data_IF_034409889707
#
_entry.id   IF_034409889707
#
_cell.length_a   1.000
_cell.length_b   1.000
_cell.length_c   1.000
_cell.angle_alpha   90.00
_cell.angle_beta   90.00
_cell.angle_gamma   90.00
#
_symmetry.space_group_name_H-M   'P 1'
#
loop_
_entity.id
_entity.type
_entity.pdbx_description
1 polymer ?
#
# COMPACT_ATOMS: atom_id res chain seq x y z
N UNK A 1 41.13 22.73 -6.16
CA UNK A 1 39.59 22.58 -5.89
C UNK A 1 39.31 21.14 -6.05
N UNK A 2 38.99 20.56 -4.21
CA UNK A 2 38.76 19.23 -5.06
C UNK A 2 37.47 19.19 -5.13
N UNK A 3 37.13 18.62 -6.29
CA UNK A 3 35.45 18.14 -6.87
C UNK A 3 34.74 17.70 -5.48
N UNK A 4 34.09 18.47 -4.78
CA UNK A 4 32.87 17.61 -3.87
C UNK A 4 31.71 17.30 -5.04
N UNK A 5 31.72 15.51 -4.94
CA UNK A 5 30.38 15.13 -5.93
C UNK A 5 29.76 15.55 -4.83
N UNK A 6 28.62 15.99 -5.67
CA UNK A 6 27.30 16.35 -5.05
C UNK A 6 26.77 15.36 -4.81
N UNK A 7 26.21 14.76 -3.36
CA UNK A 7 25.65 14.05 -2.91
C UNK A 7 24.34 14.06 -3.09
N UNK A 8 23.84 12.62 -3.54
CA UNK A 8 22.57 12.94 -4.59
C UNK A 8 21.29 12.15 -3.49
N UNK A 9 19.84 12.33 -3.03
CA UNK A 9 19.08 11.59 -2.61
C UNK A 9 18.09 11.44 -3.07
N UNK A 10 17.34 10.45 -3.73
CA UNK A 10 15.65 10.71 -3.84
C UNK A 10 14.91 10.08 -2.98
N UNK A 11 14.15 11.25 -2.43
CA UNK A 11 13.07 11.25 -1.31
C UNK A 11 11.76 10.68 -1.70
N UNK A 12 11.25 9.77 -1.55
CA UNK A 12 9.87 8.93 -1.51
C UNK A 12 8.89 8.25 -0.87
N UNK A 13 7.58 8.78 -0.82
CA UNK A 13 6.52 8.10 0.27
C UNK A 13 5.12 7.61 -0.57
N UNK A 14 5.49 6.23 0.12
CA UNK A 14 4.82 5.40 -0.66
C UNK A 14 2.98 5.24 0.09
N UNK A 15 2.14 4.23 -0.20
CA UNK A 15 0.80 4.47 0.05
C UNK A 15 -0.16 5.36 -0.22
N UNK A 16 0.42 6.61 0.02
CA UNK A 16 -0.70 8.51 -0.11
C UNK A 16 -1.18 8.53 1.67
N UNK A 17 -0.66 8.33 2.39
CA UNK A 17 -1.11 8.26 3.51
C UNK A 17 -1.11 10.04 3.87
N UNK A 18 -2.34 10.26 4.75
CA UNK A 18 -2.81 11.71 4.35
C UNK A 18 -1.39 12.83 5.61
N UNK A 19 -0.69 11.84 6.62
CA UNK A 19 0.43 12.73 7.01
C UNK A 19 1.55 13.16 6.11
N UNK A 20 1.80 12.22 4.83
CA UNK A 20 1.98 13.00 3.75
C UNK A 20 2.29 14.65 3.56
N UNK A 21 0.84 14.64 3.24
CA UNK A 21 0.43 15.91 3.26
C UNK A 21 0.46 16.67 4.50
N UNK A 22 -0.09 15.86 5.56
CA UNK A 22 -0.28 17.08 6.84
C UNK A 22 1.21 17.61 7.58
N UNK A 23 1.51 16.75 7.40
CA UNK A 23 3.06 17.07 8.21
C UNK A 23 4.61 16.78 7.13
N UNK A 24 4.46 15.99 6.30
CA UNK A 24 5.88 15.87 5.52
C UNK A 24 5.74 16.88 4.50
N UNK A 25 4.80 17.32 4.06
CA UNK A 25 4.66 18.02 3.11
C UNK A 25 5.36 19.57 3.46
N UNK A 26 4.61 20.28 4.38
CA UNK A 26 5.39 21.28 5.31
C UNK A 26 6.70 21.70 5.53
N UNK A 27 7.17 20.40 5.82
CA UNK A 27 9.02 20.33 5.78
C UNK A 27 9.17 20.25 4.59
N UNK A 28 9.37 19.07 3.47
CA UNK A 28 9.41 19.43 2.25
C UNK A 28 9.28 20.83 1.74
N UNK A 29 8.64 21.52 1.86
CA UNK A 29 8.45 22.99 1.63
C UNK A 29 9.59 23.94 2.40
N UNK A 30 9.61 23.71 3.80
CA UNK A 30 11.10 24.30 4.11
C UNK A 30 12.00 24.13 3.74
N UNK A 31 11.93 22.69 2.87
CA UNK A 31 13.90 22.96 2.86
C UNK A 31 14.21 22.92 1.32
N UNK A 32 13.05 23.54 0.45
CA UNK A 32 12.89 23.30 -0.93
C UNK A 32 13.38 21.83 -1.24
N UNK A 33 12.70 20.87 -0.65
CA UNK A 33 13.25 19.80 -1.44
C UNK A 33 12.36 18.94 -2.11
N UNK A 34 12.47 18.50 -3.34
CA UNK A 34 11.69 17.41 -4.08
C UNK A 34 11.32 15.83 -3.63
N UNK A 35 10.29 15.49 -3.63
CA UNK A 35 9.98 14.91 -3.25
C UNK A 35 9.16 13.67 -4.59
N UNK A 36 8.87 12.38 -4.33
CA UNK A 36 7.68 11.57 -5.35
C UNK A 36 6.86 10.85 -4.26
N UNK A 37 5.69 11.08 -4.42
CA UNK A 37 4.16 10.42 -3.92
C UNK A 37 3.98 9.23 -4.42
N UNK A 38 3.78 8.00 -3.96
CA UNK A 38 3.07 6.95 -4.64
C UNK A 38 1.63 6.61 -4.14
N UNK A 39 0.55 6.91 -4.18
CA UNK A 39 -0.62 6.67 -4.02
C UNK A 39 -0.92 5.53 -3.93
N UNK A 40 -1.99 4.89 -3.70
CA UNK A 40 -2.76 3.66 -3.83
C UNK A 40 -4.29 4.11 -4.80
N UNK A 41 -4.56 3.16 -5.51
CA UNK A 41 -5.76 3.94 -6.37
C UNK A 41 -7.18 3.80 -5.40
N UNK A 42 -7.33 2.36 -4.68
CA UNK A 42 -8.40 2.42 -4.18
C UNK A 42 -9.05 2.97 -3.32
N UNK A 43 -8.66 3.77 -2.18
CA UNK A 43 -9.05 5.08 -1.84
C UNK A 43 -9.22 6.21 -2.43
N UNK A 44 -9.03 6.01 -3.89
CA UNK A 44 -9.07 7.77 -4.28
C UNK A 44 -10.26 7.37 -5.23
N UNK A 45 -10.67 6.07 -5.74
CA UNK A 45 -11.30 5.98 -6.76
C UNK A 45 -12.79 5.86 -5.87
N UNK A 46 -13.02 4.27 -4.90
CA UNK A 46 -13.92 3.70 -4.25
C UNK A 46 -14.00 4.12 -2.89
N UNK A 47 -13.16 5.52 -2.00
CA UNK A 47 -13.56 6.02 -0.78
C UNK A 47 -13.17 4.35 0.26
N UNK A 48 -12.60 3.36 -0.46
CA UNK A 48 -12.33 2.10 0.58
C UNK A 48 -11.04 1.87 0.84
N UNK A 49 -10.67 0.99 2.04
CA UNK A 49 -9.38 0.91 2.44
C UNK A 49 -8.97 -0.61 1.94
N UNK A 50 -7.56 -0.38 1.54
CA UNK A 50 -6.94 -1.37 0.92
C UNK A 50 -7.00 -2.68 2.36
N UNK A 51 -6.83 -3.74 2.16
CA UNK A 51 -6.52 -4.93 2.64
C UNK A 51 -5.78 -4.62 3.82
N UNK A 52 -4.64 -4.38 2.96
CA UNK A 52 -3.63 -4.43 4.14
C UNK A 52 -3.83 -3.41 5.40
N UNK A 53 -4.06 -2.07 4.87
CA UNK A 53 -4.43 -1.05 5.97
C UNK A 53 -5.99 -1.33 6.90
N UNK A 54 -6.37 -2.45 6.42
CA UNK A 54 -7.72 -3.04 7.26
C UNK A 54 -7.19 -3.65 8.33
N UNK A 55 -6.69 -4.36 7.90
CA UNK A 55 -5.35 -5.26 8.70
C UNK A 55 -4.53 -4.97 9.70
N UNK A 56 -3.75 -3.45 9.70
CA UNK A 56 -2.98 -2.73 10.37
C UNK A 56 -4.14 -2.14 11.78
N UNK A 57 -5.35 -1.96 10.88
CA UNK A 57 -6.54 -1.12 11.72
C UNK A 57 -6.89 -2.10 12.73
N UNK A 58 -7.06 -3.31 12.54
CA UNK A 58 -7.00 -4.83 13.23
C UNK A 58 -6.43 -4.79 14.16
N UNK A 59 -5.19 -4.83 14.09
CA UNK A 59 -3.93 -5.01 14.58
C UNK A 59 -3.87 -4.31 15.83
N UNK A 60 -4.41 -2.89 15.87
CA UNK A 60 -4.36 -1.61 16.51
C UNK A 60 -5.41 -2.05 17.81
N UNK A 61 -6.62 -2.38 17.45
CA UNK A 61 -8.02 -2.51 17.80
C UNK A 61 -7.93 -3.83 18.76
N UNK A 62 -7.31 -4.53 18.46
CA UNK A 62 -7.35 -6.53 18.60
C UNK A 62 -6.04 -6.76 19.03
N UNK A 63 -6.07 -7.16 20.28
CA UNK A 63 -4.73 -8.13 20.79
C UNK A 63 -4.72 -9.46 19.79
N UNK A 64 -3.33 -9.38 19.38
CA UNK A 64 -2.82 -10.56 18.35
C UNK A 64 -3.22 -11.50 18.17
N UNK A 65 -3.17 -11.81 19.29
CA UNK A 65 -3.17 -13.65 19.85
C UNK A 65 -5.18 -13.96 20.15
N UNK A 66 -5.86 -13.29 19.50
CA UNK A 66 -7.49 -13.06 19.62
C UNK A 66 -7.42 -13.09 17.96
N UNK A 67 -7.03 -11.82 17.22
CA UNK A 67 -6.78 -11.91 15.83
C UNK A 67 -6.47 -13.02 15.31
N UNK A 68 -5.05 -14.02 15.96
CA UNK A 68 -4.71 -15.54 15.58
C UNK A 68 -5.89 -16.16 15.22
N UNK A 69 -6.72 -15.68 16.82
CA UNK A 69 -7.47 -16.94 16.62
C UNK A 69 -8.99 -17.05 16.18
N UNK A 70 -9.53 -15.43 15.26
CA UNK A 70 -10.02 -15.33 14.72
C UNK A 70 -9.58 -15.89 13.19
N UNK A 71 -8.68 -15.80 12.96
CA UNK A 71 -7.92 -16.07 11.57
C UNK A 71 -8.09 -17.73 11.59
N UNK A 72 -7.94 -18.71 12.69
CA UNK A 72 -7.69 -20.07 12.74
C UNK A 72 -9.50 -20.59 12.64
N UNK A 73 -9.78 -19.53 13.31
CA UNK A 73 -11.33 -20.42 13.17
C UNK A 73 -12.55 -19.99 12.08
N UNK A 74 -12.09 -18.87 11.22
CA UNK A 74 -12.47 -18.53 10.00
C UNK A 74 -11.80 -19.95 9.05
N UNK A 75 -10.53 -20.49 9.00
CA UNK A 75 -10.43 -21.07 7.98
C UNK A 75 -10.26 -22.62 8.81
N UNK A 76 -11.34 -22.66 9.79
CA UNK A 76 -11.54 -24.15 10.29
C UNK A 76 -10.05 -24.97 10.88
N UNK A 77 -8.75 -23.76 11.48
CA UNK A 77 -7.85 -24.63 11.92
C UNK A 77 -6.51 -24.51 10.85
N UNK A 78 -7.07 -24.65 9.45
CA UNK A 78 -5.99 -25.11 8.55
C UNK A 78 -4.75 -24.66 8.45
N UNK A 79 -5.35 -23.20 8.62
CA UNK A 79 -3.92 -21.62 8.83
C UNK A 79 -3.11 -22.45 9.71
N UNK A 80 -1.57 -22.70 9.52
CA UNK A 80 -0.96 -22.29 11.00
C UNK A 80 -0.16 -21.12 10.83
N UNK A 81 0.03 -20.47 11.99
CA UNK A 81 1.25 -19.19 12.15
C UNK A 81 1.88 -19.99 13.32
N UNK A 82 2.82 -19.72 12.88
CA UNK A 82 4.93 -19.88 13.78
C UNK A 82 4.66 -18.44 14.51
N UNK A 83 4.74 -19.25 15.63
CA UNK A 83 5.20 -18.36 16.99
C UNK A 83 6.23 -18.18 17.28
N UNK A 84 7.45 -18.97 16.73
CA UNK A 84 8.71 -19.55 17.31
C UNK A 84 9.61 -18.52 16.19
N UNK A 85 9.74 -18.65 15.04
CA UNK A 85 10.36 -18.82 14.34
C UNK A 85 9.96 -17.14 13.23
N UNK A 86 10.78 -16.37 13.30
CA UNK A 86 10.53 -15.40 12.37
C UNK A 86 10.93 -15.69 10.52
N UNK A 87 9.45 -15.62 9.38
CA UNK A 87 9.60 -16.26 8.87
C UNK A 87 10.71 -15.45 7.76
N UNK A 88 10.14 -13.87 7.87
CA UNK A 88 10.43 -13.29 6.80
C UNK A 88 11.88 -12.28 7.65
N UNK A 89 12.71 -12.32 7.68
CA UNK A 89 13.88 -11.57 8.40
C UNK A 89 14.09 -9.84 7.83
N UNK A 90 13.25 -9.55 6.64
CA UNK A 90 12.87 -8.40 6.04
C UNK A 90 11.99 -7.84 7.12
N UNK A 91 11.09 -8.40 7.86
CA UNK A 91 10.19 -7.67 8.84
C UNK A 91 10.62 -7.56 9.95
N UNK A 92 11.85 -7.23 10.23
CA UNK A 92 12.66 -6.82 11.24
C UNK A 92 11.72 -5.64 12.75
N UNK A 93 10.31 -4.85 12.70
CA UNK A 93 10.37 -3.65 12.89
C UNK A 93 8.65 -4.25 13.58
N UNK A 94 8.31 -5.46 13.20
CA UNK A 94 7.23 -6.30 13.94
C UNK A 94 7.90 -7.38 14.71
N UNK A 95 6.91 -7.60 15.87
CA UNK A 95 7.02 -8.39 17.00
C UNK A 95 6.97 -10.10 15.31
N UNK A 96 7.21 -11.40 16.45
CA UNK A 96 7.37 -12.62 15.11
C UNK A 96 6.02 -13.10 15.37
N UNK A 97 5.26 -12.85 15.92
CA UNK A 97 3.98 -13.17 15.93
C UNK A 97 3.27 -12.22 14.94
N UNK A 98 2.90 -11.11 14.82
CA UNK A 98 2.73 -9.80 13.72
C UNK A 98 3.31 -10.31 12.57
N UNK A 99 4.36 -10.40 12.49
CA UNK A 99 5.30 -10.59 11.24
C UNK A 99 4.60 -11.60 10.94
N UNK A 100 4.34 -12.77 11.37
CA UNK A 100 4.39 -14.29 10.80
C UNK A 100 2.64 -14.12 10.15
N UNK A 101 2.14 -13.44 10.88
CA UNK A 101 0.70 -13.41 10.88
C UNK A 101 0.30 -12.74 9.27
N UNK A 102 0.85 -11.45 9.10
CA UNK A 102 0.97 -10.62 7.71
C UNK A 102 1.61 -11.19 6.66
N UNK A 103 2.57 -12.24 6.93
CA UNK A 103 3.27 -12.99 5.69
C UNK A 103 2.27 -14.22 5.33
N UNK A 104 1.85 -14.61 6.33
CA UNK A 104 0.41 -15.92 6.02
C UNK A 104 -0.90 -15.43 5.46
N UNK A 105 -1.05 -14.39 6.10
CA UNK A 105 -2.21 -13.59 5.16
C UNK A 105 -2.12 -13.18 3.56
N UNK A 106 -0.58 -12.85 3.58
CA UNK A 106 0.00 -12.49 2.00
C UNK A 106 0.02 -13.60 1.42
N UNK A 107 0.31 -15.17 1.81
CA UNK A 107 0.30 -16.31 0.85
C UNK A 107 -0.93 -16.94 0.60
N UNK A 108 -2.06 -16.16 1.35
CA UNK A 108 -3.34 -16.57 1.14
C UNK A 108 -3.52 -16.12 -0.35
N UNK A 109 -4.58 -16.62 -1.22
CA UNK A 109 -5.41 -16.52 -2.27
C UNK A 109 -6.09 -14.81 -1.86
N UNK A 110 -6.29 -13.90 -2.82
CA UNK A 110 -7.02 -13.07 -3.48
C UNK A 110 -8.64 -12.72 -2.46
N UNK A 111 -8.84 -13.98 -2.90
CA UNK A 111 -10.44 -14.14 -2.04
C UNK A 111 -10.16 -14.98 -0.68
N UNK A 112 -9.58 -15.25 -0.38
CA UNK A 112 -9.46 -15.68 0.60
C UNK A 112 -9.29 -14.82 1.76
N UNK A 113 -7.87 -13.81 1.71
CA UNK A 113 -7.37 -12.77 2.00
C UNK A 113 -9.05 -11.92 2.29
N UNK A 114 -9.30 -11.53 1.37
CA UNK A 114 -10.39 -10.54 0.93
C UNK A 114 -11.46 -11.07 2.05
N UNK A 115 -12.10 -12.40 1.83
CA UNK A 115 -13.22 -12.46 2.58
C UNK A 115 -13.39 -12.75 4.32
N UNK A 116 -11.63 -12.87 4.40
CA UNK A 116 -11.19 -12.65 5.76
C UNK A 116 -11.36 -11.44 6.43
N UNK A 117 -10.59 -10.74 6.07
CA UNK A 117 -9.99 -9.09 6.04
C UNK A 117 -11.27 -8.81 6.40
N UNK A 118 -12.35 -8.78 5.25
CA UNK A 118 -13.21 -7.82 5.21
C UNK A 118 -14.25 -8.17 6.01
N UNK A 119 -14.49 -9.71 6.18
CA UNK A 119 -15.49 -9.73 7.53
C UNK A 119 -15.40 -9.84 8.34
N UNK A 120 -13.21 -9.62 9.09
CA UNK A 120 -13.02 -8.99 10.07
C UNK A 120 -13.44 -7.66 10.60
N UNK A 121 -13.08 -7.05 9.56
CA UNK A 121 -13.25 -5.52 9.30
C UNK A 121 -15.12 -5.37 9.45
N UNK A 122 -15.47 -5.77 8.36
CA UNK A 122 -16.74 -5.57 9.00
C UNK A 122 -18.04 -5.72 10.20
N UNK A 123 -16.81 -6.45 11.36
CA UNK A 123 -17.78 -6.88 12.97
C UNK A 123 -17.32 -5.29 13.26
N UNK A 124 -16.43 -4.77 13.15
CA UNK A 124 -15.98 -3.50 14.36
C UNK A 124 -16.48 -2.30 13.42
N UNK A 125 -16.26 -2.13 12.21
CA UNK A 125 -16.68 -1.14 11.35
C UNK A 125 -17.66 -1.45 9.93
N UNK A 126 -18.66 0.00 10.58
CA UNK A 126 -19.67 -0.55 9.45
C UNK A 126 -18.45 0.66 8.17
N UNK A 127 -19.62 0.41 6.42
CA UNK A 127 -18.60 1.32 5.64
C UNK A 127 -19.04 2.70 5.34
N UNK A 128 -19.73 3.23 6.29
CA UNK A 128 -20.07 4.85 7.06
C UNK A 128 -18.58 5.38 7.21
N UNK A 129 -17.77 4.47 8.10
CA UNK A 129 -16.75 4.00 9.26
C UNK A 129 -15.76 4.26 8.17
N UNK A 130 -15.98 2.78 7.55
CA UNK A 130 -14.45 2.74 6.22
C UNK A 130 -14.41 4.37 5.51
N UNK A 131 -15.32 4.70 5.28
CA UNK A 131 -15.42 6.38 4.29
C UNK A 131 -14.99 7.40 5.42
N UNK A 132 -14.67 7.00 6.21
CA UNK A 132 -14.73 8.32 7.26
C UNK A 132 -13.22 7.62 8.03
N UNK A 133 -12.78 6.93 8.24
CA UNK A 133 -11.42 6.26 8.05
C UNK A 133 -10.29 6.24 6.66
N UNK A 134 -11.08 6.59 5.70
CA UNK A 134 -10.78 6.65 4.35
C UNK A 134 -9.90 8.55 4.41
N UNK A 135 -10.94 8.96 4.81
CA UNK A 135 -10.75 10.67 4.71
C UNK A 135 -9.71 10.46 5.85
N UNK A 136 -9.79 10.27 7.14
CA UNK A 136 -8.82 10.16 7.71
C UNK A 136 -7.07 9.84 7.38
N UNK A 137 -7.48 8.90 7.15
CA UNK A 137 -5.86 7.90 6.99
C UNK A 137 -5.19 8.47 5.22
N UNK A 138 -5.97 8.86 4.43
CA UNK A 138 -5.01 8.95 3.32
C UNK A 138 -5.57 10.56 2.67
N UNK A 139 -4.61 10.69 1.62
CA UNK A 139 -4.79 11.75 0.56
C UNK A 139 -5.64 11.87 -0.17
N UNK A 140 -6.57 13.14 -0.20
CA UNK A 140 -7.45 13.86 -1.17
C UNK A 140 -6.82 13.70 -2.06
N UNK A 141 -8.01 13.64 -3.59
CA UNK A 141 -7.37 13.99 -4.84
C UNK A 141 -7.05 15.59 -4.51
N UNK A 142 -7.74 16.32 -4.05
CA UNK A 142 -7.00 17.86 -3.95
C UNK A 142 -5.96 18.36 -3.25
N UNK A 143 -5.53 17.03 -2.19
CA UNK A 143 -3.95 16.83 -1.54
C UNK A 143 -3.32 16.69 -2.61
N UNK A 144 -3.58 15.65 -3.07
CA UNK A 144 -2.21 15.15 -3.69
C UNK A 144 -2.15 16.09 -5.38
N UNK A 145 -3.25 17.10 -5.57
CA UNK A 145 -3.46 17.64 -6.56
C UNK A 145 -2.59 19.08 -6.62
N UNK A 146 -3.00 19.46 -5.04
CA UNK A 146 -1.25 20.56 -4.56
C UNK A 146 -0.27 19.89 -4.53
N UNK A 147 0.07 19.36 -3.77
CA UNK A 147 1.48 18.70 -4.14
C UNK A 147 1.99 18.54 -5.55
N UNK A 148 1.42 18.09 -6.54
CA UNK A 148 1.58 17.88 -8.16
C UNK A 148 2.16 19.52 -8.44
N UNK A 149 1.17 20.59 -8.00
CA UNK A 149 1.11 21.73 -8.45
C UNK A 149 2.03 22.47 -8.06
N UNK A 150 3.41 22.12 -6.90
CA UNK A 150 4.12 22.67 -6.61
C UNK A 150 5.24 21.73 -6.20
N UNK A 151 5.25 20.98 -6.95
CA UNK A 151 6.74 20.91 -8.12
C UNK A 151 6.87 19.25 -7.46
N UNK A 152 6.06 18.47 -6.90
CA UNK A 152 6.25 17.13 -6.44
C UNK A 152 5.45 16.25 -7.60
N UNK A 153 6.77 14.90 -7.53
CA UNK A 153 6.13 13.94 -8.32
C UNK A 153 5.06 13.09 -8.22
N UNK A 154 4.20 12.71 -8.65
CA UNK A 154 3.23 11.99 -8.21
C UNK A 154 3.13 10.30 -8.91
N UNK A 155 3.82 9.62 -8.49
CA UNK A 155 3.77 7.95 -9.13
C UNK A 155 2.07 7.08 -8.75
N UNK A 156 2.44 5.68 -8.75
CA UNK A 156 1.04 4.94 -8.61
C UNK A 156 1.91 4.03 -7.98
N UNK A 157 0.96 3.13 -7.05
CA UNK A 157 1.06 1.84 -5.91
C UNK A 157 0.05 1.19 -6.04
N UNK A 158 0.11 0.63 -7.03
CA UNK A 158 -1.08 0.25 -7.65
C UNK A 158 -2.47 0.61 -7.12
N UNK A 159 -3.93 -0.65 -7.39
CA UNK A 159 -4.62 -0.54 -6.57
C UNK A 159 -5.46 -0.52 -5.71
N UNK A 160 -4.74 -1.78 -5.23
CA UNK A 160 -5.84 -2.16 -3.99
C UNK A 160 -4.39 -2.49 -3.15
N UNK A 161 -2.97 -2.20 -3.17
CA UNK A 161 -1.81 -2.22 -2.43
C UNK A 161 -1.72 -4.08 -2.64
N UNK A 162 -1.79 -4.80 -3.35
CA UNK A 162 -1.82 -5.77 -3.55
C UNK A 162 -0.30 -6.81 -3.81
N UNK A 163 0.01 -8.01 -3.01
CA UNK A 163 1.96 -8.45 -3.35
C UNK A 163 1.79 -8.93 -5.15
N UNK A 164 1.97 -8.41 -5.74
CA UNK A 164 2.21 -8.75 -7.21
C UNK A 164 2.57 -10.24 -7.45
N UNK A 165 3.29 -10.40 -6.84
CA UNK A 165 4.18 -11.37 -6.82
C UNK A 165 3.37 -13.05 -7.15
N UNK A 166 2.45 -12.62 -5.81
CA UNK A 166 1.11 -13.88 -5.79
C UNK A 166 0.03 -13.77 -6.11
N UNK A 167 0.28 -13.08 -7.31
CA UNK A 167 -0.99 -12.98 -8.29
C UNK A 167 -0.95 -13.38 -9.68
N UNK A 168 -1.57 -13.83 -10.85
CA UNK A 168 -1.64 -14.40 -11.85
C UNK A 168 -1.24 -12.87 -13.13
N UNK A 169 -0.90 -13.77 -14.01
CA UNK A 169 -0.30 -12.27 -15.12
C UNK A 169 -1.97 -11.15 -15.28
N UNK A 170 -2.63 -11.64 -15.67
CA UNK A 170 -3.58 -10.85 -15.87
C UNK A 170 -4.08 -10.02 -14.62
N UNK A 171 -4.25 -10.57 -13.67
CA UNK A 171 -4.54 -9.77 -11.99
C UNK A 171 -4.08 -9.40 -11.82
N UNK A 172 -2.49 -9.11 -11.98
CA UNK A 172 -1.30 -8.18 -12.11
C UNK A 172 -1.36 -6.81 -13.09
N UNK A 173 -1.74 -7.45 -14.35
CA UNK A 173 -1.72 -6.04 -15.33
C UNK A 173 -3.20 -5.18 -14.92
N UNK A 174 -4.34 -5.94 -14.47
CA UNK A 174 -5.25 -5.18 -13.95
C UNK A 174 -4.91 -4.43 -12.29
N UNK A 175 -4.71 -4.87 -11.47
CA UNK A 175 -4.21 -4.59 -10.62
C UNK A 175 -3.29 -3.08 -10.66
N UNK A 176 -2.46 -3.30 -11.77
CA UNK A 176 -1.14 -2.25 -12.01
C UNK A 176 -2.08 -1.08 -12.59
N UNK A 177 -2.69 -1.33 -14.20
CA UNK A 177 -3.47 -0.52 -14.68
C UNK A 177 -4.73 0.07 -13.82
N UNK A 178 -5.62 -0.57 -13.76
CA UNK A 178 -6.84 0.15 -12.16
C UNK A 178 -5.87 1.32 -11.56
N UNK A 179 -4.69 1.15 -10.76
CA UNK A 179 -4.26 2.18 -10.46
C UNK A 179 -3.97 3.00 -10.93
N UNK A 180 -3.15 2.91 -12.05
CA UNK A 180 -2.91 4.42 -13.02
C UNK A 180 -3.94 5.02 -13.70
N UNK A 181 -5.01 4.38 -13.98
CA UNK A 181 -6.50 5.20 -14.51
C UNK A 181 -7.21 5.87 -13.20
N UNK A 182 -6.97 5.17 -11.59
CA UNK A 182 -8.02 5.95 -10.57
C UNK A 182 -6.55 6.94 -10.81
N UNK A 183 -5.43 7.03 -11.16
CA UNK A 183 -4.33 8.27 -10.73
C UNK A 183 -4.72 9.50 -11.75
N UNK A 184 -4.63 8.90 -12.79
CA UNK A 184 -5.23 9.51 -13.67
C UNK A 184 -6.55 10.51 -13.51
N UNK A 185 -7.49 9.67 -13.62
CA UNK A 185 -9.09 9.94 -13.20
C UNK A 185 -9.29 11.49 -12.15
N UNK A 186 -7.89 11.44 -11.08
CA UNK A 186 -7.71 11.83 -9.91
C UNK A 186 -7.23 13.65 -10.68
N UNK A 187 -6.12 13.09 -10.86
CA UNK A 187 -5.22 14.48 -11.13
C UNK A 187 -4.76 14.85 -12.89
N UNK A 188 -6.03 14.23 -13.68
CA UNK A 188 -5.93 14.73 -14.70
C UNK A 188 -4.80 14.18 -15.87
N UNK A 189 -3.65 13.41 -15.33
CA UNK A 189 -2.92 12.58 -16.57
C UNK A 189 -2.11 11.20 -15.44
N UNK A 190 -1.73 10.02 -16.59
CA UNK A 190 -1.21 9.18 -15.91
C UNK A 190 0.21 9.73 -15.58
N UNK A 191 0.21 8.62 -14.47
CA UNK A 191 1.45 8.58 -13.75
C UNK A 191 2.44 8.02 -14.63
N UNK A 192 3.83 8.29 -14.09
CA UNK A 192 5.09 7.34 -15.43
C UNK A 192 5.57 7.00 -14.53
N UNK A 193 5.45 7.12 -12.96
CA UNK A 193 6.69 6.21 -11.94
C UNK A 193 5.24 5.16 -11.47
N UNK A 194 6.50 4.28 -11.17
CA UNK A 194 5.40 2.92 -10.25
C UNK A 194 6.37 2.44 -9.07
N UNK A 195 6.10 2.27 -8.04
CA UNK A 195 6.34 0.93 -7.00
C UNK A 195 5.62 0.10 -6.79
N UNK A 196 6.18 -0.88 -6.42
CA UNK A 196 5.81 -2.01 -6.25
C UNK A 196 5.33 -2.50 -4.55
N UNK A 197 3.91 -2.80 -4.48
CA UNK A 197 3.53 -2.94 -3.00
C UNK A 197 4.95 -4.04 -2.04
N UNK A 198 4.65 -3.56 -0.63
CA UNK A 198 5.69 -4.89 0.14
C UNK A 198 7.27 -4.92 -0.95
N UNK A 199 7.40 -4.31 -2.12
CA UNK A 199 8.62 -4.76 -2.76
C UNK A 199 8.74 -6.00 -3.74
N UNK A 200 7.41 -6.63 -3.84
CA UNK A 200 7.13 -7.94 -4.45
C UNK A 200 6.59 -7.58 -5.56
N UNK A 201 7.65 -8.58 -6.40
CA UNK A 201 7.50 -8.73 -7.92
C UNK A 201 8.31 -9.56 -8.92
N UNK A 202 7.62 -10.24 -9.74
CA UNK A 202 8.29 -11.41 -10.55
C UNK A 202 8.67 -10.63 -11.95
N UNK A 203 8.80 -11.42 -12.87
CA UNK A 203 9.11 -11.13 -14.50
C UNK A 203 7.80 -11.40 -14.91
N UNK A 204 6.41 -11.60 -14.77
CA UNK A 204 5.30 -11.08 -15.38
C UNK A 204 5.08 -9.39 -14.89
N UNK A 205 5.85 -8.93 -13.78
CA UNK A 205 5.44 -7.31 -13.52
C UNK A 205 6.13 -6.93 -14.10
N UNK A 206 7.44 -7.03 -14.33
CA UNK A 206 8.79 -6.64 -14.83
C UNK A 206 8.05 -6.39 -16.63
N UNK A 207 7.67 -6.93 -16.80
CA UNK A 207 7.23 -7.51 -18.31
C UNK A 207 5.65 -5.97 -18.76
N UNK A 208 4.72 -5.98 -17.38
CA UNK A 208 3.86 -5.62 -17.59
C UNK A 208 3.97 -4.01 -17.59
N UNK A 209 5.01 -3.72 -16.81
CA UNK A 209 5.64 -2.36 -16.40
C UNK A 209 6.32 -1.51 -17.56
N UNK A 210 6.93 -2.42 -17.98
CA UNK A 210 7.55 -2.09 -18.95
C UNK A 210 7.05 -1.71 -20.56
N UNK A 211 5.70 -3.09 -20.49
CA UNK A 211 4.40 -2.74 -21.57
C UNK A 211 3.58 -1.74 -21.59
N UNK A 212 3.90 -0.95 -20.39
CA UNK A 212 2.70 0.41 -20.13
C UNK A 212 3.41 1.57 -20.05
N UNK A 213 4.96 1.71 -20.44
CA UNK A 213 5.71 2.63 -20.54
C UNK A 213 5.75 3.52 -19.09
N UNK A 214 6.13 3.02 -17.95
CA UNK A 214 6.51 3.30 -16.87
C UNK A 214 7.66 4.09 -17.09
N UNK A 215 8.70 5.08 -16.63
CA UNK A 215 9.51 5.44 -17.13
C UNK A 215 11.17 5.15 -16.57
N UNK A 216 10.18 5.15 -14.77
CA UNK A 216 11.15 4.47 -13.34
C UNK A 216 10.47 3.40 -12.24
N UNK A 217 10.53 2.31 -12.22
CA UNK A 217 9.61 1.44 -10.99
C UNK A 217 10.71 0.85 -10.27
#
# INVERSE_FOLDING_TARGET
>A
MEKREDKLCAVTFDDGLAEHYRVVWPILRQYQAPAAFFPIGLPLAEKRMPLTHKLHILLSETPILDLIQQVRRFFGGRVHIDSERLINPKRRFDDVLTSNLKETLIALTVDERSRLIEGLFGQSHSSEQERELVKEFFMSAEELGELKANGMDIGSHTYGHLALDTLSRSEQLEEITRGREALCNALGCHPDMFVYPHGRYNANTLGIVKGLDFKLA
#
